data_IF_894236170879
#
_entry.id   IF_894236170879
#
_cell.length_a   1.000
_cell.length_b   1.000
_cell.length_c   1.000
_cell.angle_alpha   90.00
_cell.angle_beta   90.00
_cell.angle_gamma   90.00
#
_symmetry.space_group_name_H-M   'P 1'
#
loop_
_entity.id
_entity.type
_entity.pdbx_description
1 polymer ?
#
# COMPACT_ATOMS: atom_id res chain seq x y z
N UNK A 1 -44.21 6.56 -67.25
CA UNK A 1 -42.16 6.59 -67.49
C UNK A 1 -41.96 6.85 -66.16
N UNK A 2 -41.07 6.57 -65.78
CA UNK A 2 -40.23 6.94 -63.94
C UNK A 2 -40.94 6.99 -62.85
N UNK A 3 -41.00 6.44 -61.84
CA UNK A 3 -40.28 5.71 -61.36
C UNK A 3 -39.26 6.34 -60.53
N UNK A 4 -39.32 6.73 -58.78
CA UNK A 4 -37.95 6.50 -58.13
C UNK A 4 -38.02 7.50 -57.06
N UNK A 5 -38.59 6.88 -55.83
CA UNK A 5 -38.12 7.26 -54.31
C UNK A 5 -36.28 7.46 -54.04
N UNK A 6 -36.03 8.88 -53.71
CA UNK A 6 -34.71 9.03 -53.34
C UNK A 6 -34.84 9.92 -51.93
N UNK A 7 -34.61 8.62 -50.87
CA UNK A 7 -34.42 9.82 -49.52
C UNK A 7 -33.10 10.02 -49.17
N UNK A 8 -33.41 11.21 -48.83
CA UNK A 8 -31.89 11.88 -48.54
C UNK A 8 -31.40 11.58 -46.47
N UNK A 9 -31.14 10.53 -46.44
CA UNK A 9 -30.41 10.63 -45.06
C UNK A 9 -29.09 11.09 -44.96
N UNK A 10 -29.08 12.16 -44.24
CA UNK A 10 -27.98 13.54 -44.35
C UNK A 10 -26.41 12.20 -43.80
N UNK A 11 -25.73 12.17 -44.53
CA UNK A 11 -24.54 11.56 -44.26
C UNK A 11 -23.89 12.38 -43.28
N UNK A 12 -23.82 11.97 -42.41
CA UNK A 12 -23.29 13.00 -41.05
C UNK A 12 -22.55 11.42 -40.15
N UNK A 13 -22.08 10.59 -40.70
CA UNK A 13 -20.95 9.70 -40.46
C UNK A 13 -19.64 9.16 -40.77
N UNK A 14 -18.78 10.34 -41.53
CA UNK A 14 -18.09 10.36 -41.58
C UNK A 14 -16.97 11.47 -41.03
N UNK A 15 -17.30 11.71 -40.13
CA UNK A 15 -16.26 12.67 -38.97
C UNK A 15 -16.05 12.79 -37.84
N UNK A 16 -16.68 11.02 -37.15
CA UNK A 16 -16.15 10.96 -35.78
C UNK A 16 -15.27 9.64 -35.02
N UNK A 17 -14.09 9.25 -36.43
CA UNK A 17 -12.81 8.67 -35.87
C UNK A 17 -11.94 9.04 -35.47
N UNK A 18 -12.00 10.12 -36.10
CA UNK A 18 -10.70 11.49 -35.51
C UNK A 18 -10.95 12.14 -34.12
N UNK A 19 -11.80 12.70 -33.83
CA UNK A 19 -11.96 12.84 -32.29
C UNK A 19 -11.85 12.11 -31.26
N UNK A 20 -12.00 10.78 -31.33
CA UNK A 20 -11.62 9.56 -30.02
C UNK A 20 -10.22 9.09 -30.36
N UNK A 21 -9.61 9.92 -31.09
CA UNK A 21 -8.37 9.30 -31.35
C UNK A 21 -7.05 10.03 -30.57
N UNK A 22 -7.97 11.06 -30.12
CA UNK A 22 -6.98 12.68 -29.57
C UNK A 22 -6.48 11.96 -28.32
N UNK A 23 -7.75 11.28 -27.05
CA UNK A 23 -7.67 11.28 -26.11
C UNK A 23 -6.51 9.69 -25.56
N UNK A 24 -6.38 9.50 -26.65
CA UNK A 24 -5.16 8.04 -26.38
C UNK A 24 -4.13 8.11 -26.86
N UNK A 25 -3.28 9.52 -26.95
CA UNK A 25 -2.10 9.56 -26.70
C UNK A 25 -1.70 10.39 -25.46
N UNK A 26 -2.47 10.78 -24.58
CA UNK A 26 -1.67 10.81 -23.22
C UNK A 26 -1.38 10.18 -22.77
N UNK A 27 -1.47 8.57 -22.68
CA UNK A 27 -0.74 7.18 -21.78
C UNK A 27 0.76 7.77 -21.98
N UNK A 28 1.61 8.67 -21.64
CA UNK A 28 2.82 8.81 -21.80
C UNK A 28 2.89 8.68 -19.87
N UNK A 29 3.70 7.45 -19.53
CA UNK A 29 3.33 7.08 -18.51
C UNK A 29 3.19 7.59 -17.60
N UNK A 30 2.07 6.97 -17.15
CA UNK A 30 0.81 7.43 -15.71
C UNK A 30 1.74 7.16 -14.76
N UNK A 31 2.59 8.31 -13.67
CA UNK A 31 2.93 8.16 -12.55
C UNK A 31 2.62 7.18 -11.94
N UNK A 32 2.88 5.58 -11.31
CA UNK A 32 2.55 5.41 -10.56
C UNK A 32 2.05 5.92 -9.12
N UNK A 33 1.18 5.76 -8.50
CA UNK A 33 0.70 5.99 -7.30
C UNK A 33 1.60 5.29 -6.46
N UNK A 34 1.93 5.86 -5.42
CA UNK A 34 2.96 5.33 -4.38
C UNK A 34 1.82 5.28 -2.55
N UNK A 35 1.67 4.11 -2.15
CA UNK A 35 0.93 4.29 -1.37
C UNK A 35 2.09 3.60 -0.06
N UNK A 36 2.12 4.28 1.12
CA UNK A 36 3.10 3.54 2.41
C UNK A 36 1.67 3.99 3.70
N UNK A 37 1.49 2.53 4.07
CA UNK A 37 0.48 2.05 5.61
C UNK A 37 1.74 1.49 6.15
N UNK A 38 1.17 2.67 7.23
CA UNK A 38 2.16 2.44 8.36
C UNK A 38 1.31 2.16 10.35
N UNK A 39 2.06 0.52 10.82
CA UNK A 39 1.19 0.20 11.65
C UNK A 39 2.52 -0.34 12.68
N UNK A 40 1.72 -0.24 13.89
CA UNK A 40 2.86 -0.50 15.23
C UNK A 40 3.54 -1.98 15.14
N UNK A 41 2.84 -2.81 14.64
CA UNK A 41 2.81 -4.50 14.76
C UNK A 41 2.79 -4.94 13.01
N UNK A 42 2.99 -6.28 12.71
CA UNK A 42 3.01 -6.91 11.98
C UNK A 42 1.14 -7.36 12.47
N UNK A 43 0.57 -7.80 11.58
CA UNK A 43 -0.89 -7.84 11.71
C UNK A 43 -1.68 -6.50 11.66
N UNK A 44 -1.63 -5.35 12.36
CA UNK A 44 -2.00 -4.38 12.34
C UNK A 44 -2.32 -3.77 10.67
N UNK A 45 -1.74 -4.10 9.75
CA UNK A 45 -2.28 -3.83 8.18
C UNK A 45 -3.54 -4.32 8.05
N UNK A 46 -4.82 -3.06 6.90
CA UNK A 46 -5.65 -3.88 6.42
C UNK A 46 -4.85 -4.30 5.34
N UNK A 47 -5.10 -5.98 5.18
CA UNK A 47 -4.44 -6.85 3.84
C UNK A 47 -5.28 -6.26 3.00
N UNK A 48 -7.09 -6.42 2.81
CA UNK A 48 -7.64 -6.08 2.13
C UNK A 48 -7.02 -5.24 0.92
N UNK A 49 -7.01 -3.69 2.17
CA UNK A 49 -6.70 -2.51 1.15
C UNK A 49 -5.33 -2.28 1.22
N UNK A 50 -4.19 -2.93 0.93
CA UNK A 50 -3.09 -3.67 0.28
C UNK A 50 -3.22 -4.03 -0.66
N UNK A 51 -3.68 -5.12 -0.57
CA UNK A 51 -4.25 -5.96 -2.01
C UNK A 51 -4.91 -5.46 -2.75
N UNK A 52 -5.92 -4.52 -2.29
CA UNK A 52 -7.02 -3.47 -3.41
C UNK A 52 -5.64 -2.94 -4.35
N UNK A 53 -5.03 -2.17 -3.24
CA UNK A 53 -3.97 -1.38 -3.85
C UNK A 53 -3.04 -1.26 -4.72
N UNK A 54 -2.47 -2.34 -4.48
CA UNK A 54 -1.62 -2.85 -5.05
C UNK A 54 -1.95 -3.65 -6.65
N UNK A 55 -2.78 -4.67 -6.86
CA UNK A 55 -3.93 -5.35 -7.49
C UNK A 55 -4.40 -4.60 -8.57
N UNK A 56 -5.38 -4.34 -7.28
CA UNK A 56 -6.54 -3.08 -8.44
C UNK A 56 -6.53 -1.73 -8.63
N UNK A 57 -6.04 -1.19 -7.85
CA UNK A 57 -6.20 0.16 -7.89
C UNK A 57 -4.33 0.33 -8.76
N UNK A 58 -3.76 -0.54 -9.25
CA UNK A 58 -2.42 0.21 -9.58
C UNK A 58 -1.37 0.90 -8.94
N UNK A 59 -1.54 1.41 -7.48
CA UNK A 59 -0.50 1.88 -6.81
C UNK A 59 0.54 1.07 -6.34
N UNK A 60 2.01 1.38 -6.45
CA UNK A 60 3.07 0.31 -5.71
C UNK A 60 2.56 0.88 -4.08
N UNK A 61 2.34 0.02 -3.67
CA UNK A 61 2.17 0.15 -1.81
C UNK A 61 3.02 -0.52 -1.15
N UNK A 62 3.38 -0.10 -0.01
CA UNK A 62 4.32 -0.31 1.25
C UNK A 62 3.52 -0.47 2.10
N UNK A 63 4.27 -1.64 2.99
CA UNK A 63 3.48 -1.91 4.61
C UNK A 63 4.96 -1.53 5.15
N UNK A 64 4.83 -0.78 6.66
CA UNK A 64 5.96 -0.52 7.50
C UNK A 64 5.30 -1.04 8.66
N UNK A 65 6.09 -1.63 8.93
CA UNK A 65 5.44 -1.98 10.47
C UNK A 65 6.11 -1.32 11.34
N UNK A 66 5.92 -0.33 12.76
CA UNK A 66 7.00 -0.26 13.49
C UNK A 66 8.14 -1.35 14.23
N UNK A 67 7.60 -2.79 14.67
CA UNK A 67 8.10 -3.41 15.34
C UNK A 67 8.26 -4.71 14.46
N UNK A 68 8.47 -6.02 15.05
CA UNK A 68 8.53 -7.08 14.76
C UNK A 68 7.55 -8.09 15.09
N UNK A 69 6.87 -7.58 15.73
CA UNK A 69 5.64 -8.44 16.71
C UNK A 69 6.36 -9.23 18.34
N UNK A 70 7.86 -8.87 18.64
CA UNK A 70 8.18 -9.64 19.22
C UNK A 70 7.29 -9.27 20.34
N UNK A 71 6.70 -8.50 21.07
CA UNK A 71 6.02 -8.23 22.49
C UNK A 71 4.67 -9.01 22.29
N UNK A 72 4.31 -9.82 21.22
CA UNK A 72 2.77 -10.30 21.25
C UNK A 72 2.75 -11.65 21.83
N UNK A 73 1.39 -12.46 21.66
CA UNK A 73 0.99 -13.88 22.28
C UNK A 73 1.35 -14.49 20.40
N UNK A 74 1.70 -16.03 20.69
CA UNK A 74 1.97 -16.93 19.83
C UNK A 74 0.75 -17.98 20.19
N UNK A 75 -0.29 -17.98 19.31
CA UNK A 75 -1.90 -18.95 19.77
C UNK A 75 -1.31 -20.42 19.31
N UNK A 76 -0.46 -20.50 18.38
CA UNK A 76 0.22 -21.80 18.09
C UNK A 76 1.35 -22.40 18.06
N UNK A 77 2.03 -21.53 18.93
CA UNK A 77 3.29 -22.10 19.40
C UNK A 77 3.86 -21.71 20.60
N UNK A 78 5.10 -21.47 21.17
CA UNK A 78 5.30 -21.88 22.29
C UNK A 78 6.72 -20.47 22.29
N UNK A 79 6.49 -19.83 20.94
CA UNK A 79 7.97 -18.78 20.60
C UNK A 79 7.26 -17.58 21.51
N UNK A 80 7.88 -16.95 21.87
CA UNK A 80 7.99 -15.53 22.52
C UNK A 80 9.06 -14.58 22.48
N UNK A 81 9.31 -13.28 22.39
CA UNK A 81 10.47 -12.25 22.09
C UNK A 81 10.83 -12.35 20.95
N UNK A 82 11.79 -12.66 20.80
CA UNK A 82 12.87 -11.96 19.38
C UNK A 82 12.55 -13.56 18.53
N UNK A 83 12.32 -14.85 19.06
CA UNK A 83 11.84 -15.78 18.73
C UNK A 83 10.54 -15.48 17.57
N UNK A 84 9.85 -15.18 18.21
CA UNK A 84 8.42 -14.90 17.63
C UNK A 84 8.68 -13.60 16.57
N UNK A 85 9.15 -12.81 16.91
CA UNK A 85 9.49 -11.78 15.97
C UNK A 85 10.38 -12.59 14.99
N UNK A 86 10.97 -13.18 14.68
CA UNK A 86 11.58 -13.68 13.87
C UNK A 86 10.55 -13.84 12.62
N UNK A 87 9.79 -15.04 13.33
CA UNK A 87 8.11 -15.68 12.79
C UNK A 87 7.51 -14.97 12.14
N UNK A 88 6.93 -13.33 12.98
CA UNK A 88 5.83 -12.77 11.91
C UNK A 88 6.59 -11.94 11.21
N UNK A 89 7.95 -11.74 11.02
CA UNK A 89 8.44 -11.37 10.39
C UNK A 89 8.15 -11.67 8.90
N UNK A 90 8.67 -13.58 9.02
CA UNK A 90 8.26 -13.95 7.74
C UNK A 90 7.27 -13.56 7.47
N UNK A 91 5.84 -14.21 8.45
CA UNK A 91 4.72 -13.92 7.99
C UNK A 91 4.31 -12.88 6.89
N UNK A 92 5.00 -11.84 7.56
CA UNK A 92 4.63 -10.28 6.72
C UNK A 92 5.49 -10.88 5.42
N UNK A 93 6.45 -10.95 5.10
CA UNK A 93 7.33 -11.01 4.22
C UNK A 93 6.34 -12.43 3.05
N UNK A 94 5.60 -13.11 4.11
CA UNK A 94 5.07 -14.45 3.02
C UNK A 94 3.63 -13.59 2.78
N UNK A 95 3.10 -12.69 3.30
CA UNK A 95 2.15 -11.89 3.19
C UNK A 95 2.21 -11.00 1.49
N UNK A 96 3.49 -10.05 1.73
CA UNK A 96 3.66 -9.48 1.01
C UNK A 96 4.41 -10.51 -0.54
N UNK A 97 4.45 -11.43 -0.10
CA UNK A 97 4.75 -12.17 -1.66
C UNK A 97 3.71 -12.82 -2.06
N UNK A 98 2.78 -12.77 -1.44
CA UNK A 98 1.58 -12.76 -1.87
C UNK A 98 0.43 -11.92 -2.56
N UNK A 99 0.51 -11.12 -1.81
CA UNK A 99 -0.35 -9.31 -2.34
C UNK A 99 0.65 -8.33 -3.51
N UNK A 100 2.04 -8.70 -3.18
CA UNK A 100 3.30 -7.95 -3.85
C UNK A 100 3.58 -6.45 -3.81
N UNK A 101 3.19 -6.38 -2.67
CA UNK A 101 3.60 -4.88 -1.90
C UNK A 101 5.01 -5.02 -0.93
N UNK A 102 5.42 -4.13 -0.90
CA UNK A 102 6.63 -3.85 -0.18
C UNK A 102 6.68 -4.22 1.32
N UNK A 103 7.69 -4.36 1.82
CA UNK A 103 7.09 -4.64 3.62
C UNK A 103 8.85 -3.69 3.70
N UNK A 104 8.52 -3.03 4.89
CA UNK A 104 9.48 -2.29 5.62
C UNK A 104 9.26 -2.60 7.15
N UNK A 105 10.33 -2.55 8.20
CA UNK A 105 10.43 -2.26 9.50
C UNK A 105 11.03 -1.11 9.76
N UNK A 106 10.95 -1.04 11.33
CA UNK A 106 11.68 0.46 11.80
C UNK A 106 13.22 -0.87 13.06
N UNK A 107 13.46 -0.50 13.62
CA UNK A 107 14.31 -0.88 14.88
C UNK A 107 13.21 -1.07 16.02
N UNK A 108 12.28 -0.52 16.23
CA UNK A 108 11.66 -0.29 17.96
C UNK A 108 11.12 -1.99 17.87
N UNK A 109 11.58 -2.14 19.07
CA UNK A 109 11.35 -3.28 20.16
C UNK A 109 9.53 -3.13 20.06
N UNK A 110 8.80 -4.66 20.13
CA UNK A 110 7.94 -4.42 20.47
C UNK A 110 7.95 -4.54 22.14
N UNK A 111 7.77 -3.93 22.83
CA UNK A 111 7.79 -4.16 24.47
C UNK A 111 6.30 -4.59 25.13
N UNK A 112 5.07 -5.02 23.87
CA UNK A 112 3.74 -5.31 25.03
C UNK A 112 3.03 -4.18 24.97
N UNK A 113 1.78 -3.87 25.46
CA UNK A 113 0.56 -3.41 25.15
C UNK A 113 1.18 -1.95 26.55
N UNK A 114 0.78 -0.76 26.01
CA UNK A 114 1.32 0.25 26.83
C UNK A 114 -0.51 0.79 27.03
N UNK A 115 -0.41 1.77 27.81
CA UNK A 115 -1.83 2.75 28.64
C UNK A 115 -1.80 3.91 28.07
N UNK A 116 -0.68 4.27 27.89
CA UNK A 116 -1.00 5.73 27.09
C UNK A 116 0.77 6.19 26.29
N UNK A 117 0.63 7.12 25.74
CA UNK A 117 1.61 7.71 24.78
C UNK A 117 3.11 7.71 25.53
N UNK A 118 2.81 8.13 27.03
CA UNK A 118 4.53 8.12 27.67
C UNK A 118 5.01 6.80 28.15
N UNK A 119 4.14 6.37 28.50
CA UNK A 119 4.87 5.10 28.19
C UNK A 119 5.11 4.16 27.00
N UNK A 120 4.89 4.44 26.17
CA UNK A 120 4.91 3.97 24.73
C UNK A 120 6.58 4.70 24.60
N UNK A 121 6.76 6.13 24.62
CA UNK A 121 7.74 6.79 24.46
C UNK A 121 8.87 6.68 25.50
N UNK A 122 8.79 6.27 26.43
CA UNK A 122 9.24 5.41 27.46
C UNK A 122 10.50 4.47 26.87
N UNK A 123 10.35 3.87 26.16
CA UNK A 123 10.35 2.62 25.41
C UNK A 123 10.77 2.84 24.07
N UNK A 124 10.10 3.71 23.41
CA UNK A 124 10.61 3.90 22.17
C UNK A 124 10.94 5.43 22.01
N UNK A 125 12.33 6.18 21.93
CA UNK A 125 13.08 7.46 22.03
C UNK A 125 12.84 7.67 20.76
N UNK A 126 11.52 8.89 20.21
CA UNK A 126 11.01 9.69 19.58
C UNK A 126 11.52 10.17 18.46
N UNK A 127 12.82 10.49 18.55
CA UNK A 127 13.69 10.78 17.74
C UNK A 127 14.72 9.94 17.20
N UNK A 128 14.95 8.53 17.20
CA UNK A 128 15.49 7.83 16.92
C UNK A 128 14.46 6.97 15.81
N UNK A 129 13.11 6.81 16.79
CA UNK A 129 12.01 6.11 16.03
C UNK A 129 11.72 6.56 14.77
N UNK A 130 11.24 8.38 14.74
CA UNK A 130 11.23 8.97 14.21
C UNK A 130 12.21 9.21 12.90
N UNK A 131 13.38 8.83 13.01
CA UNK A 131 14.17 8.78 11.95
C UNK A 131 14.41 7.61 11.22
N UNK A 132 13.78 6.67 11.67
CA UNK A 132 13.55 5.35 10.81
C UNK A 132 12.43 5.65 9.94
N UNK A 133 11.32 6.38 10.36
CA UNK A 133 10.20 6.34 9.72
C UNK A 133 10.12 7.23 8.10
N UNK A 134 10.76 8.73 8.46
CA UNK A 134 11.57 9.52 7.63
C UNK A 134 12.36 8.81 6.46
N UNK A 135 13.41 8.17 7.45
CA UNK A 135 14.11 7.46 6.31
C UNK A 135 13.47 6.39 5.27
N UNK A 136 12.60 5.65 6.11
CA UNK A 136 11.25 4.78 4.52
C UNK A 136 10.78 5.89 3.86
N UNK A 137 10.01 6.73 4.67
CA UNK A 137 9.48 7.85 3.82
C UNK A 137 10.44 8.65 2.53
N UNK A 138 11.40 8.84 2.75
CA UNK A 138 12.49 9.75 2.06
C UNK A 138 12.66 8.62 0.58
N UNK A 139 13.22 6.99 1.28
CA UNK A 139 13.33 5.85 0.45
C UNK A 139 12.06 5.38 -0.64
N UNK A 140 11.49 5.41 0.08
CA UNK A 140 9.67 4.84 -1.02
C UNK A 140 9.00 6.10 -1.55
N UNK A 141 9.55 7.84 -0.84
CA UNK A 141 8.42 8.32 -1.65
C UNK A 141 7.28 8.41 -2.00
N UNK A 142 6.31 8.34 -1.03
CA UNK A 142 5.24 7.56 -1.11
C UNK A 142 4.33 8.93 -1.52
N UNK A 143 2.97 9.01 -2.09
CA UNK A 143 1.95 9.97 -2.28
C UNK A 143 1.20 10.15 -1.74
N UNK A 144 0.85 8.92 -0.63
CA UNK A 144 0.11 8.75 0.86
C UNK A 144 0.45 7.88 1.31
N UNK A 145 0.23 8.71 2.73
CA UNK A 145 0.57 7.89 3.56
C UNK A 145 -0.72 7.25 4.83
N UNK A 146 -0.80 6.18 4.66
CA UNK A 146 -2.08 5.84 6.00
C UNK A 146 -1.50 5.56 6.82
N UNK A 147 -2.20 5.71 8.01
CA UNK A 147 -1.47 5.17 8.72
C UNK A 147 -2.18 4.75 10.09
N UNK A 148 -2.56 3.34 10.71
CA UNK A 148 -3.38 2.71 11.59
C UNK A 148 -2.87 2.56 12.85
N UNK A 149 -3.00 3.02 14.38
CA UNK A 149 -2.92 3.16 15.68
C UNK A 149 -4.15 3.08 16.51
#
# INVERSE_FOLDING_TARGET
MKRAALALVPLLMIAAPQLMMSQERGASRAETRRVLVIGAHPDDEDTQLISWLQRGGRAETAYLSLTRGDGGQNLIGNELGEALGIIRTEELLAARRVDGAHQYFTRAYDFGYSKNAAETFAHWPKDSLLNDVVTVVRAFKPHVIVSIF
#
